data_IF_159595812313
#
_entry.id   IF_159595812313
#
_cell.length_a   1.000
_cell.length_b   1.000
_cell.length_c   1.000
_cell.angle_alpha   90.00
_cell.angle_beta   90.00
_cell.angle_gamma   90.00
#
_symmetry.space_group_name_H-M   'P 1'
#
loop_
_entity.id
_entity.type
_entity.pdbx_description
1 polymer ?
#
# COMPACT_ATOMS: atom_id res chain seq x y z
N UNK A 1 -9.13 12.39 -21.96
CA UNK A 1 -9.22 13.72 -21.50
C UNK A 1 -8.87 12.95 -19.35
N UNK A 2 -7.76 13.23 -18.96
CA UNK A 2 -6.92 13.02 -17.65
C UNK A 2 -7.39 13.87 -16.73
N UNK A 3 -7.94 13.66 -15.57
CA UNK A 3 -8.47 14.63 -14.49
C UNK A 3 -7.33 15.35 -14.07
N UNK A 4 -7.70 16.76 -14.18
CA UNK A 4 -7.22 17.96 -13.40
C UNK A 4 -7.15 17.88 -12.02
N UNK A 5 -5.66 17.72 -11.33
CA UNK A 5 -5.85 17.13 -10.16
C UNK A 5 -4.90 15.90 -9.93
N UNK A 6 -4.80 14.90 -10.51
CA UNK A 6 -3.84 13.70 -10.25
C UNK A 6 -2.99 14.03 -10.39
N UNK A 7 -1.88 14.78 -9.33
CA UNK A 7 -0.07 14.64 -9.12
C UNK A 7 0.24 13.27 -9.19
N UNK A 8 -1.23 11.89 -8.86
CA UNK A 8 -0.22 11.00 -8.89
C UNK A 8 0.51 10.25 -10.00
N UNK A 9 -0.37 10.88 -11.17
CA UNK A 9 0.45 9.68 -12.74
C UNK A 9 0.94 10.40 -13.44
N UNK A 10 1.34 11.83 -13.37
CA UNK A 10 2.00 12.57 -14.25
C UNK A 10 3.24 12.09 -14.74
N UNK A 11 3.64 12.32 -16.09
CA UNK A 11 5.46 12.38 -15.75
C UNK A 11 6.04 13.22 -14.83
N UNK A 12 6.86 12.57 -14.00
CA UNK A 12 7.30 13.24 -12.82
C UNK A 12 8.26 14.50 -13.29
N UNK A 13 8.81 13.70 -14.95
CA UNK A 13 10.12 14.81 -15.37
C UNK A 13 9.43 16.07 -16.07
N UNK A 14 8.21 16.31 -16.66
CA UNK A 14 7.58 17.75 -16.85
C UNK A 14 7.40 18.21 -15.53
N UNK A 15 7.73 18.02 -14.22
CA UNK A 15 7.52 19.56 -13.06
C UNK A 15 9.31 19.05 -12.66
N UNK A 16 10.47 18.92 -13.29
CA UNK A 16 11.20 19.24 -13.35
C UNK A 16 11.31 20.61 -13.81
N UNK A 17 12.73 21.66 -12.81
CA UNK A 17 12.77 22.64 -13.18
C UNK A 17 13.77 22.68 -14.36
N UNK A 18 14.34 23.66 -15.56
CA UNK A 18 15.11 23.20 -16.42
C UNK A 18 16.35 23.80 -15.81
N UNK A 19 17.22 23.36 -16.58
CA UNK A 19 18.35 22.85 -15.55
C UNK A 19 19.48 24.52 -15.66
N UNK A 20 19.05 25.46 -16.63
CA UNK A 20 19.40 27.17 -16.72
C UNK A 20 18.84 27.45 -15.36
N UNK A 21 17.48 27.13 -15.08
CA UNK A 21 16.82 27.45 -13.78
C UNK A 21 17.56 27.12 -12.48
N UNK A 22 17.82 25.87 -12.61
CA UNK A 22 18.17 24.87 -11.67
C UNK A 22 19.84 25.76 -11.47
N UNK A 23 20.62 25.94 -12.48
CA UNK A 23 21.86 26.21 -12.24
C UNK A 23 21.88 27.42 -11.47
N UNK A 24 20.79 28.74 -11.62
CA UNK A 24 20.81 29.81 -10.48
C UNK A 24 20.27 29.40 -9.24
N UNK A 25 19.55 28.54 -8.71
CA UNK A 25 19.23 28.21 -7.30
C UNK A 25 20.26 27.46 -6.17
N UNK A 26 21.20 26.89 -7.50
CA UNK A 26 21.96 25.88 -6.91
C UNK A 26 23.21 26.61 -5.63
N UNK A 27 23.35 27.66 -5.39
CA UNK A 27 24.31 27.96 -5.14
C UNK A 27 23.36 28.08 -3.14
N UNK A 28 22.20 28.83 -3.59
CA UNK A 28 21.37 28.97 -2.17
C UNK A 28 20.86 27.84 -1.17
N UNK A 29 20.82 27.03 -2.50
CA UNK A 29 19.77 25.64 -2.02
C UNK A 29 21.36 24.84 -1.38
N UNK A 30 22.44 24.34 -2.03
CA UNK A 30 23.59 23.74 -1.25
C UNK A 30 23.61 24.64 -0.03
N UNK A 31 23.70 26.19 -0.08
CA UNK A 31 23.57 26.91 1.66
C UNK A 31 22.85 26.17 2.64
N UNK A 32 21.44 26.02 2.06
CA UNK A 32 20.05 25.91 2.92
C UNK A 32 20.71 24.59 3.39
N UNK A 33 20.87 23.43 2.73
CA UNK A 33 21.22 22.04 3.10
C UNK A 33 22.62 21.74 3.84
N UNK A 34 23.19 22.76 3.83
CA UNK A 34 24.63 22.79 4.28
C UNK A 34 25.53 21.80 3.63
N UNK A 35 25.47 22.22 1.60
CA UNK A 35 26.34 21.20 1.30
C UNK A 35 27.42 22.37 0.32
N UNK A 36 28.46 22.35 0.32
CA UNK A 36 29.54 22.48 -0.96
C UNK A 36 28.65 22.74 -1.86
N UNK A 37 28.46 24.16 -2.77
CA UNK A 37 28.21 24.45 -3.99
C UNK A 37 29.23 24.51 -4.88
N UNK A 38 30.44 23.71 -4.56
CA UNK A 38 31.40 23.34 -5.45
C UNK A 38 31.80 22.02 -5.77
N UNK A 39 31.35 21.49 -6.46
CA UNK A 39 31.94 19.61 -7.06
C UNK A 39 33.06 19.29 -6.34
N UNK A 40 33.98 20.23 -6.42
CA UNK A 40 35.18 19.63 -5.69
C UNK A 40 34.74 19.52 -3.96
N UNK A 41 34.14 20.77 -3.58
CA UNK A 41 33.82 20.38 -2.14
C UNK A 41 32.95 19.64 -1.67
N UNK A 42 31.66 19.13 -2.67
CA UNK A 42 30.75 18.32 -2.09
C UNK A 42 31.51 17.02 -2.15
N UNK A 43 32.66 16.93 -3.68
CA UNK A 43 33.30 15.35 -3.15
C UNK A 43 33.99 14.98 -2.12
N UNK A 44 34.93 16.16 -1.38
CA UNK A 44 35.43 15.84 -0.33
C UNK A 44 34.44 16.09 0.53
N UNK A 45 33.45 16.12 0.61
CA UNK A 45 32.41 16.50 2.04
C UNK A 45 32.12 15.20 2.04
N UNK A 46 31.38 14.44 0.71
CA UNK A 46 31.15 12.78 0.58
C UNK A 46 31.99 11.87 1.03
N UNK A 47 33.17 12.31 1.04
CA UNK A 47 34.49 11.48 1.44
C UNK A 47 34.71 11.64 3.00
N UNK A 48 34.33 12.84 3.36
CA UNK A 48 34.75 12.69 4.63
C UNK A 48 33.50 12.15 5.22
N UNK A 49 32.42 12.40 5.36
CA UNK A 49 31.11 11.98 5.64
C UNK A 49 31.27 10.47 5.80
N UNK A 50 31.86 9.96 4.57
CA UNK A 50 31.88 8.40 4.45
C UNK A 50 32.69 7.99 5.28
N UNK A 51 34.56 8.69 5.37
CA UNK A 51 35.41 7.91 6.45
C UNK A 51 34.71 8.00 8.30
N UNK A 52 34.05 9.42 8.49
CA UNK A 52 33.84 9.43 9.36
C UNK A 52 32.81 8.51 10.03
N UNK A 53 31.49 8.07 9.52
CA UNK A 53 30.59 6.87 9.13
C UNK A 53 31.59 5.60 9.03
N UNK A 54 32.24 5.21 8.55
CA UNK A 54 33.13 4.12 8.73
C UNK A 54 34.28 3.96 9.83
N UNK A 55 34.74 5.11 10.42
CA UNK A 55 35.45 5.27 11.45
C UNK A 55 34.24 5.11 12.65
N UNK A 56 33.21 5.23 13.23
CA UNK A 56 32.22 5.58 13.82
C UNK A 56 31.78 3.97 14.15
N UNK A 57 31.29 3.17 12.86
CA UNK A 57 31.05 2.04 12.85
C UNK A 57 32.37 0.90 13.47
N UNK A 58 33.82 0.93 13.08
CA UNK A 58 34.53 0.20 13.08
C UNK A 58 34.80 0.38 15.03
N UNK A 59 34.69 1.72 15.55
CA UNK A 59 34.81 1.41 16.83
C UNK A 59 33.55 0.91 17.77
N UNK A 60 32.44 0.93 16.94
CA UNK A 60 31.22 0.43 17.41
C UNK A 60 31.53 -1.11 17.07
N UNK A 61 32.20 -1.50 16.44
CA UNK A 61 32.05 -2.95 16.26
C UNK A 61 31.82 -4.22 17.06
N UNK A 62 33.16 -4.04 18.22
CA UNK A 62 32.99 -4.76 19.01
C UNK A 62 31.63 -5.46 19.85
N UNK A 63 31.10 -3.83 20.17
CA UNK A 63 29.87 -3.93 20.31
C UNK A 63 28.66 -4.25 19.70
N UNK A 64 28.83 -4.54 18.15
CA UNK A 64 27.47 -5.09 17.41
C UNK A 64 27.48 -6.35 17.44
N UNK A 65 25.94 -6.57 17.70
CA UNK A 65 26.12 -7.94 17.96
C UNK A 65 25.27 -8.27 16.78
N UNK A 66 24.86 -7.52 15.84
CA UNK A 66 23.78 -7.50 15.03
C UNK A 66 24.69 -7.67 13.61
N UNK A 67 25.93 -7.19 13.97
CA UNK A 67 26.80 -6.99 12.37
C UNK A 67 27.93 -8.57 12.46
N UNK A 68 28.13 -9.19 12.13
CA UNK A 68 29.27 -10.26 12.14
C UNK A 68 30.74 -9.81 10.95
N UNK A 69 31.39 -9.35 10.74
CA UNK A 69 32.24 -10.01 9.67
C UNK A 69 32.92 -11.49 10.07
N UNK A 70 32.90 -12.28 9.33
CA UNK A 70 33.01 -13.76 8.88
C UNK A 70 34.37 -13.56 8.87
N UNK A 71 35.42 -15.39 9.07
CA UNK A 71 36.67 -15.70 8.77
C UNK A 71 36.87 -15.02 7.57
N UNK A 72 36.00 -15.04 6.10
CA UNK A 72 36.25 -14.89 5.27
C UNK A 72 36.37 -13.33 4.96
N UNK A 73 36.06 -12.32 5.55
CA UNK A 73 35.71 -10.73 5.36
C UNK A 73 34.40 -10.59 5.10
N UNK A 74 33.77 -11.78 4.81
CA UNK A 74 32.19 -11.09 4.02
C UNK A 74 31.25 -10.96 5.71
N UNK A 75 30.60 -9.60 5.43
CA UNK A 75 29.84 -8.79 6.82
C UNK A 75 28.45 -9.43 6.34
N UNK A 76 28.02 -10.18 7.40
CA UNK A 76 27.19 -10.51 7.86
C UNK A 76 25.10 -9.70 8.72
N UNK A 77 24.84 -9.48 8.46
CA UNK A 77 23.68 -9.32 9.45
C UNK A 77 22.79 -10.38 9.93
N UNK A 78 22.75 -10.26 11.39
CA UNK A 78 22.27 -11.34 11.79
C UNK A 78 20.54 -10.51 11.29
N UNK A 79 20.08 -11.66 11.26
CA UNK A 79 18.01 -11.28 11.06
C UNK A 79 17.66 -11.24 12.04
N UNK A 80 17.64 -9.20 12.74
CA UNK A 80 16.81 -8.96 13.84
C UNK A 80 15.34 -9.96 13.83
N UNK A 81 15.19 -11.00 14.41
CA UNK A 81 13.96 -11.38 14.90
C UNK A 81 13.35 -10.22 15.45
N UNK A 82 12.29 -9.11 14.85
CA UNK A 82 11.59 -7.90 15.63
C UNK A 82 10.82 -8.39 16.74
N UNK A 83 10.65 -8.14 17.95
CA UNK A 83 9.61 -8.22 18.69
C UNK A 83 8.50 -7.42 18.25
N UNK A 84 7.26 -8.01 18.03
CA UNK A 84 6.50 -7.53 17.13
C UNK A 84 5.76 -6.12 17.28
N UNK A 85 5.22 -6.05 15.92
CA UNK A 85 4.54 -4.43 15.84
C UNK A 85 5.15 -3.47 16.61
N UNK A 86 6.14 -2.42 16.07
CA UNK A 86 6.22 -0.97 16.37
C UNK A 86 4.96 -0.40 17.04
N UNK A 87 4.55 -0.11 18.22
CA UNK A 87 3.54 1.13 18.31
C UNK A 87 3.25 2.41 17.64
N UNK A 88 4.79 2.49 17.06
CA UNK A 88 4.74 3.63 16.21
C UNK A 88 3.89 3.72 14.93
N UNK A 89 4.08 1.96 14.43
CA UNK A 89 3.01 1.57 13.66
C UNK A 89 1.46 1.90 13.55
N UNK A 90 1.24 1.54 14.65
CA UNK A 90 0.07 1.49 15.06
C UNK A 90 -0.39 2.95 15.16
N UNK A 91 -0.12 3.58 15.76
CA UNK A 91 0.07 5.29 16.00
C UNK A 91 -0.21 5.97 14.58
N UNK A 92 0.86 5.49 13.21
CA UNK A 92 0.47 5.83 12.49
C UNK A 92 0.18 5.28 11.35
N UNK A 93 -1.06 4.12 11.73
CA UNK A 93 -2.48 3.78 11.12
C UNK A 93 -3.58 4.33 10.98
N UNK A 94 -3.63 5.00 10.26
CA UNK A 94 -4.83 5.48 10.32
C UNK A 94 -6.37 4.91 9.93
N UNK A 95 -7.32 5.38 11.30
CA UNK A 95 -8.89 4.96 11.74
C UNK A 95 -9.30 5.16 10.09
N UNK A 96 -9.87 3.67 9.66
CA UNK A 96 -10.35 3.29 8.40
C UNK A 96 -11.81 2.43 8.85
N UNK A 97 -12.47 2.59 7.96
CA UNK A 97 -13.84 1.82 8.11
C UNK A 97 -13.75 0.15 6.82
N UNK A 98 -15.00 -0.29 7.26
CA UNK A 98 -14.48 -1.54 6.33
C UNK A 98 -14.75 -0.99 4.73
N UNK A 99 -15.47 -0.35 4.61
CA UNK A 99 -16.29 -0.09 3.50
C UNK A 99 -15.08 0.69 2.89
N UNK A 100 -14.61 1.70 3.60
CA UNK A 100 -12.72 2.07 3.43
C UNK A 100 -12.10 1.25 2.24
N UNK A 101 -11.71 0.29 3.10
CA UNK A 101 -10.73 -0.95 3.10
C UNK A 101 -11.32 -1.54 2.24
N UNK A 102 -12.55 -2.11 1.82
CA UNK A 102 -13.24 -2.55 0.63
C UNK A 102 -12.92 -1.95 -0.84
N UNK A 103 -13.48 -0.44 -0.32
CA UNK A 103 -13.16 0.60 -1.60
C UNK A 103 -11.70 0.85 -1.96
N UNK A 104 -11.00 0.99 -1.15
CA UNK A 104 -9.64 0.75 -1.66
C UNK A 104 -8.54 -0.76 -2.28
N UNK A 105 -9.26 -1.67 -1.92
CA UNK A 105 -9.05 -2.87 -2.88
C UNK A 105 -9.59 -2.82 -3.90
N UNK A 106 -10.78 -2.26 -4.21
CA UNK A 106 -11.44 -2.14 -5.58
C UNK A 106 -10.96 -1.02 -6.29
N UNK A 107 -10.28 0.10 -6.16
CA UNK A 107 -9.40 1.18 -6.31
C UNK A 107 -8.17 0.70 -7.05
N UNK A 108 -7.50 0.06 -6.04
CA UNK A 108 -6.06 -0.53 -6.55
C UNK A 108 -5.87 -2.19 -7.22
N UNK A 109 -6.92 -2.89 -7.20
CA UNK A 109 -6.98 -4.30 -7.95
C UNK A 109 -8.06 -3.92 -9.04
N UNK A 110 -8.87 -2.94 -9.14
CA UNK A 110 -9.81 -2.78 -10.28
C UNK A 110 -10.72 -3.98 -10.41
N UNK A 111 -10.87 -4.31 -9.34
CA UNK A 111 -11.97 -5.96 -9.70
C UNK A 111 -13.44 -5.44 -9.56
N UNK A 112 -13.81 -3.79 -9.61
CA UNK A 112 -14.96 -3.46 -10.00
C UNK A 112 -15.30 -3.66 -11.40
N UNK A 113 -14.08 -3.65 -12.28
CA UNK A 113 -14.43 -3.84 -13.79
C UNK A 113 -15.20 -5.28 -13.56
N UNK A 114 -14.95 -6.40 -13.58
CA UNK A 114 -15.39 -7.52 -13.62
C UNK A 114 -17.22 -7.60 -13.76
N UNK A 115 -17.55 -6.39 -12.83
CA UNK A 115 -19.25 -6.29 -12.55
C UNK A 115 -19.43 -5.43 -13.71
N UNK A 116 -21.05 -5.54 -14.16
CA UNK A 116 -21.40 -5.18 -14.89
C UNK A 116 -22.78 -5.79 -15.76
N UNK A 117 -23.90 -5.19 -16.66
CA UNK A 117 -24.61 -5.72 -17.51
C UNK A 117 -24.05 -7.03 -18.16
N UNK A 118 -24.82 -8.16 -18.17
CA UNK A 118 -24.61 -9.55 -19.40
C UNK A 118 -24.88 -9.14 -20.52
N UNK A 119 -25.25 -8.29 -20.98
CA UNK A 119 -25.18 -8.18 -22.51
C UNK A 119 -25.76 -6.19 -22.12
N UNK A 120 -25.68 -5.70 -23.13
CA UNK A 120 -25.99 -4.28 -23.32
C UNK A 120 -25.19 -3.09 -22.55
N UNK A 121 -25.82 -1.75 -23.25
CA UNK A 121 -25.31 -0.72 -22.49
C UNK A 121 -25.48 -0.44 -20.95
N UNK A 122 -24.16 -0.27 -20.24
CA UNK A 122 -24.38 -0.01 -18.99
C UNK A 122 -24.89 1.17 -18.67
N UNK A 123 -25.92 0.74 -17.80
CA UNK A 123 -26.99 1.69 -17.17
C UNK A 123 -26.34 2.87 -16.75
N UNK A 124 -26.35 4.21 -16.83
CA UNK A 124 -25.36 5.38 -16.25
C UNK A 124 -25.13 5.27 -15.16
N UNK A 125 -24.15 4.58 -14.04
CA UNK A 125 -24.10 4.23 -13.02
C UNK A 125 -22.49 5.32 -13.09
N UNK A 126 -23.18 6.45 -12.15
CA UNK A 126 -22.38 7.62 -12.12
C UNK A 126 -20.50 7.15 -11.58
N UNK A 127 -20.75 6.40 -10.51
CA UNK A 127 -19.77 6.15 -9.86
C UNK A 127 -20.01 4.43 -9.19
N UNK A 128 -19.22 3.90 -10.57
CA UNK A 128 -19.27 2.45 -10.61
C UNK A 128 -18.27 1.65 -9.35
N UNK A 129 -16.99 2.64 -9.09
CA UNK A 129 -16.53 1.81 -8.19
C UNK A 129 -16.67 1.92 -6.60
N UNK A 130 -17.80 3.32 -6.08
CA UNK A 130 -17.98 3.12 -4.98
C UNK A 130 -19.51 2.62 -4.99
N UNK A 131 -20.25 2.19 -5.97
CA UNK A 131 -21.48 1.74 -6.03
C UNK A 131 -21.71 -0.24 -6.35
N UNK A 132 -20.38 -0.64 -6.71
CA UNK A 132 -19.84 -1.90 -6.61
C UNK A 132 -18.87 -2.42 -5.70
N UNK A 133 -18.60 -1.32 -4.97
CA UNK A 133 -17.84 -1.69 -3.19
C UNK A 133 -18.95 -1.89 -2.20
N UNK A 134 -20.33 -0.66 -2.51
CA UNK A 134 -20.84 -0.84 -1.22
C UNK A 134 -22.17 -1.72 -1.29
N UNK A 135 -22.14 -2.13 -3.10
CA UNK A 135 -22.77 -3.43 -3.38
C UNK A 135 -22.21 -4.75 -2.97
N UNK A 136 -20.53 -4.86 -2.76
CA UNK A 136 -20.36 -5.98 -2.13
C UNK A 136 -19.85 -5.97 -0.48
N UNK A 137 -19.71 -4.89 -0.10
CA UNK A 137 -19.77 -4.75 1.35
C UNK A 137 -21.53 -4.95 1.68
N UNK A 138 -22.20 -4.24 1.40
CA UNK A 138 -23.74 -4.77 2.16
C UNK A 138 -24.29 -6.28 2.19
N UNK A 139 -23.65 -7.07 0.21
CA UNK A 139 -23.61 -8.17 0.20
C UNK A 139 -22.91 -9.40 1.36
N UNK A 140 -21.31 -8.79 1.47
CA UNK A 140 -20.38 -9.57 2.36
C UNK A 140 -21.27 -9.61 3.94
N UNK A 141 -21.97 -8.68 4.50
CA UNK A 141 -21.86 -8.52 5.84
C UNK A 141 -23.54 -9.04 6.08
N UNK A 142 -23.99 -9.09 4.87
CA UNK A 142 -25.58 -10.17 4.87
C UNK A 142 -26.80 -9.25 5.16
N UNK A 143 -26.65 -7.38 5.18
CA UNK A 143 -27.38 -6.72 5.18
C UNK A 143 -28.54 -6.91 3.27
N UNK A 144 -29.71 -6.97 3.88
CA UNK A 144 -30.57 -6.50 2.83
C UNK A 144 -30.38 -5.49 1.95
N UNK A 145 -30.35 -4.68 0.80
CA UNK A 145 -30.75 -3.63 0.22
C UNK A 145 -31.72 -2.47 0.68
N UNK A 146 -32.48 -3.02 1.34
CA UNK A 146 -33.45 -2.15 1.81
C UNK A 146 -33.23 -1.38 3.13
N UNK A 147 -32.40 -2.53 4.16
CA UNK A 147 -32.18 -2.09 5.77
C UNK A 147 -30.62 -1.36 4.76
N UNK A 148 -29.99 -1.57 4.09
CA UNK A 148 -28.55 -1.44 3.55
C UNK A 148 -29.15 0.42 3.39
N UNK A 149 -30.06 0.54 2.15
CA UNK A 149 -30.57 2.35 2.01
C UNK A 149 -30.88 2.98 3.55
N UNK A 150 -31.55 2.18 4.28
CA UNK A 150 -31.60 3.12 5.68
C UNK A 150 -30.92 3.53 6.80
N UNK A 151 -29.67 3.28 6.36
CA UNK A 151 -28.72 3.43 7.52
C UNK A 151 -27.28 3.88 6.69
N UNK A 152 -27.44 3.43 5.08
CA UNK A 152 -26.14 4.51 4.26
C UNK A 152 -26.95 5.33 3.55
N UNK A 153 -26.30 7.01 3.29
CA UNK A 153 -26.60 8.00 3.10
C UNK A 153 -26.21 7.28 1.21
N UNK A 154 -27.08 8.31 0.41
CA UNK A 154 -26.73 8.32 -0.96
C UNK A 154 -26.65 7.21 -2.10
N UNK A 155 -27.31 6.64 -1.17
CA UNK A 155 -28.22 4.86 -2.02
C UNK A 155 -29.42 4.49 -2.10
N UNK A 156 -30.01 4.11 -3.11
CA UNK A 156 -31.03 3.51 -2.65
C UNK A 156 -31.56 1.84 -2.91
N UNK A 157 -32.58 1.80 -2.07
CA UNK A 157 -32.19 0.06 -1.88
C UNK A 157 -32.74 -0.69 -3.49
N UNK A 158 -33.34 0.35 -4.26
CA UNK A 158 -33.75 0.06 -5.87
C UNK A 158 -32.41 -0.19 -6.20
N UNK A 159 -31.50 0.85 -6.10
CA UNK A 159 -30.00 0.90 -7.10
C UNK A 159 -29.52 -0.33 -6.57
N UNK A 160 -28.80 -0.59 -5.11
CA UNK A 160 -28.34 -1.79 -4.47
C UNK A 160 -28.88 -3.32 -4.88
N UNK A 161 -30.01 -3.42 -4.97
CA UNK A 161 -31.11 -4.39 -5.55
C UNK A 161 -30.75 -4.46 -6.97
N UNK A 162 -30.64 -3.66 -7.95
CA UNK A 162 -30.11 -3.70 -9.28
C UNK A 162 -29.11 -4.34 -9.64
N UNK A 163 -28.04 -3.53 -8.75
CA UNK A 163 -26.61 -3.48 -9.12
C UNK A 163 -26.69 -4.80 -8.57
N UNK A 164 -26.70 -5.59 -7.26
CA UNK A 164 -26.74 -6.77 -6.79
C UNK A 164 -27.36 -7.95 -7.46
N UNK A 165 -28.51 -7.77 -7.94
CA UNK A 165 -28.95 -9.34 -9.06
C UNK A 165 -28.68 -9.00 -9.99
N UNK A 166 -28.26 -8.06 -10.92
CA UNK A 166 -28.13 -7.82 -12.46
C UNK A 166 -26.59 -7.40 -12.81
N UNK A 167 -25.36 -7.35 -12.49
CA UNK A 167 -24.11 -6.62 -12.42
C UNK A 167 -23.30 -8.15 -11.94
N UNK A 168 -23.75 -8.18 -10.59
CA UNK A 168 -22.60 -9.06 -9.96
C UNK A 168 -23.48 -10.53 -10.49
N UNK A 169 -23.09 -11.49 -10.58
CA UNK A 169 -23.39 -13.07 -10.99
C UNK A 169 -21.84 -13.83 -10.11
N UNK A 170 -22.39 -14.88 -9.83
CA UNK A 170 -21.87 -15.63 -9.07
C UNK A 170 -20.50 -16.13 -9.74
N UNK A 171 -20.22 -16.28 -11.61
CA UNK A 171 -19.32 -16.01 -11.69
C UNK A 171 -18.21 -15.29 -12.04
N UNK A 172 -18.74 -13.95 -11.84
CA UNK A 172 -17.90 -12.10 -12.18
C UNK A 172 -17.66 -12.27 -10.46
N UNK A 173 -18.12 -12.80 -9.56
CA UNK A 173 -17.56 -12.32 -8.13
C UNK A 173 -15.97 -13.28 -8.03
N UNK A 174 -16.72 -14.77 -8.46
CA UNK A 174 -15.30 -15.79 -8.19
C UNK A 174 -14.38 -15.28 -9.15
N UNK A 175 -14.57 -14.51 -9.88
CA UNK A 175 -13.11 -13.89 -10.67
C UNK A 175 -13.02 -12.81 -9.92
N UNK A 176 -13.46 -11.74 -9.77
CA UNK A 176 -13.20 -11.02 -8.56
C UNK A 176 -12.51 -11.06 -7.26
N UNK A 177 -12.95 -12.35 -6.66
CA UNK A 177 -12.51 -12.97 -5.41
C UNK A 177 -10.53 -13.71 -6.00
N UNK A 178 -11.03 -14.46 -7.35
CA UNK A 178 -9.39 -14.76 -7.47
C UNK A 178 -8.30 -13.15 -8.31
N UNK A 179 -8.85 -12.33 -8.44
CA UNK A 179 -8.63 -11.58 -8.41
C UNK A 179 -7.30 -10.74 -7.11
N UNK A 180 -8.25 -10.79 -6.27
CA UNK A 180 -7.82 -9.90 -4.59
C UNK A 180 -7.01 -11.32 -3.88
N UNK A 181 -7.37 -12.82 -3.76
CA UNK A 181 -6.39 -13.55 -3.27
C UNK A 181 -5.06 -13.71 -4.23
N UNK A 182 -4.77 -13.66 -5.54
CA UNK A 182 -3.49 -13.60 -6.58
C UNK A 182 -2.72 -12.35 -6.24
N UNK A 183 -3.50 -11.18 -5.98
CA UNK A 183 -2.98 -10.20 -5.71
C UNK A 183 -2.12 -10.44 -4.28
N UNK A 184 -3.09 -10.70 -3.40
CA UNK A 184 -2.18 -11.03 -1.73
C UNK A 184 -1.42 -12.13 -1.75
N UNK A 185 -1.34 -12.89 -2.61
CA UNK A 185 -0.25 -14.46 -3.03
C UNK A 185 0.88 -13.56 -3.41
N UNK A 186 1.07 -12.53 -4.02
CA UNK A 186 1.79 -11.51 -4.45
C UNK A 186 2.67 -10.91 -2.82
N UNK A 187 2.13 -10.43 -2.56
CA UNK A 187 2.62 -9.43 -1.09
C UNK A 187 3.27 -10.43 -0.31
N UNK A 188 4.68 -10.02 0.41
CA UNK A 188 5.60 -11.16 1.00
C UNK A 188 4.90 -10.48 2.39
N UNK A 189 4.09 -10.25 2.77
CA UNK A 189 3.53 -9.99 3.86
C UNK A 189 2.63 -11.48 4.37
N UNK A 190 2.62 -11.99 3.46
CA UNK A 190 1.74 -13.70 4.06
C UNK A 190 3.26 -14.98 3.89
N UNK A 191 4.68 -14.52 3.83
CA UNK A 191 5.36 -15.12 4.21
C UNK A 191 6.12 -14.29 5.46
N UNK A 192 5.79 -13.08 5.55
CA UNK A 192 6.48 -12.65 6.65
C UNK A 192 5.40 -12.92 8.05
N UNK A 193 4.38 -13.44 8.04
CA UNK A 193 3.63 -13.26 9.09
C UNK A 193 3.37 -14.94 9.49
N UNK A 194 4.18 -15.57 9.18
CA UNK A 194 4.53 -16.93 9.14
C UNK A 194 3.87 -17.97 8.74
N UNK A 195 4.47 -19.31 8.11
CA UNK A 195 3.65 -20.31 7.67
C UNK A 195 2.76 -20.84 9.14
N UNK A 196 1.49 -20.90 7.99
CA UNK A 196 0.52 -21.07 9.09
C UNK A 196 0.29 -23.03 10.00
N UNK A 197 1.32 -23.29 9.50
CA UNK A 197 1.93 -24.66 10.17
C UNK A 197 2.20 -24.62 12.16
N UNK A 198 2.19 -23.64 12.61
CA UNK A 198 2.25 -23.59 14.18
C UNK A 198 0.47 -23.39 14.67
N UNK A 199 -0.43 -24.34 14.08
CA UNK A 199 -1.32 -24.86 15.08
C UNK A 199 -0.46 -25.77 15.98
N UNK A 200 -0.65 -25.79 17.11
CA UNK A 200 0.20 -26.92 18.15
C UNK A 200 -0.81 -28.10 17.98
N UNK A 201 -0.24 -29.62 17.85
CA UNK A 201 -1.43 -30.26 18.25
C UNK A 201 -1.70 -30.58 19.65
N UNK A 202 -2.83 -30.16 19.76
CA UNK A 202 -3.61 -29.84 21.37
C UNK A 202 -4.85 -28.58 21.27
N UNK A 203 -4.73 -27.71 20.13
CA UNK A 203 -5.94 -26.73 20.91
C UNK A 203 -6.75 -27.25 20.83
N UNK A 204 -7.78 -27.81 21.66
CA UNK A 204 -8.97 -28.18 21.29
C UNK A 204 -9.90 -27.50 20.71
N UNK A 205 -10.87 -27.51 19.94
CA UNK A 205 -12.20 -27.24 19.05
C UNK A 205 -12.87 -26.60 20.23
N UNK A 206 -13.08 -25.22 19.94
CA UNK A 206 -14.14 -24.98 20.66
C UNK A 206 -15.61 -24.80 19.63
N UNK A 207 -16.66 -25.46 20.60
CA UNK A 207 -17.91 -26.25 19.88
C UNK A 207 -18.53 -24.58 20.27
N UNK A 208 -18.95 -23.89 18.92
CA UNK A 208 -20.61 -23.34 19.23
C UNK A 208 -20.62 -23.84 17.59
#
# INVERSE_FOLDING_TARGET
MAVLGSYEYADWSAHLLPWEECQSKLAAFCEEVGLPDTPAGFVAHLKDAHLTAAAHLDAGYLHNADLVIDEGGVPTLKRRRGKGTDAEAERRMPERSLLSIVARCAHWLTWYRRFGPAFGSDPKIKDKLGRYSLAVFTGGINIGPYEAAKHIAGVTARELSMVRNRHITLKKLNAAIADVVNAFAELDVGKAWGTATRWPPGAAHPQL
#
